data_IF_931112676516
#
_entry.id   IF_931112676516
#
_cell.length_a   1.000
_cell.length_b   1.000
_cell.length_c   1.000
_cell.angle_alpha   90.00
_cell.angle_beta   90.00
_cell.angle_gamma   90.00
#
_symmetry.space_group_name_H-M   'P 1'
#
loop_
_entity.id
_entity.type
_entity.pdbx_description
1 polymer ?
#
# COMPACT_ATOMS: atom_id res chain seq x y z
N UNK A 1 10.99 -20.68 -35.60
CA UNK A 1 9.22 -20.52 -35.73
C UNK A 1 8.63 -20.95 -34.68
N UNK A 2 8.93 -19.67 -33.59
CA UNK A 2 8.26 -19.70 -32.12
C UNK A 2 6.68 -19.92 -32.21
N UNK A 3 5.97 -20.59 -31.83
CA UNK A 3 4.70 -20.76 -31.55
C UNK A 3 4.00 -19.63 -30.25
N UNK A 4 3.04 -18.86 -30.84
CA UNK A 4 2.64 -17.74 -29.76
C UNK A 4 1.60 -18.16 -29.24
N UNK A 5 1.88 -18.99 -27.70
CA UNK A 5 1.24 -19.15 -26.67
C UNK A 5 0.11 -17.48 -26.60
N UNK A 6 -0.75 -17.70 -26.68
CA UNK A 6 -1.59 -16.37 -26.23
C UNK A 6 -2.08 -16.92 -25.01
N UNK A 7 -1.09 -16.39 -23.58
CA UNK A 7 -1.25 -16.19 -22.55
C UNK A 7 -2.04 -14.88 -22.87
N UNK A 8 -3.83 -15.42 -22.14
CA UNK A 8 -4.63 -14.40 -22.12
C UNK A 8 -4.47 -14.11 -20.14
N UNK A 9 -3.86 -13.77 -19.46
CA UNK A 9 -3.44 -12.98 -18.68
C UNK A 9 -4.83 -12.82 -17.81
N UNK A 10 -5.76 -13.56 -17.38
CA UNK A 10 -7.12 -13.17 -16.73
C UNK A 10 -6.55 -12.66 -15.75
N UNK A 11 -6.68 -11.56 -15.19
CA UNK A 11 -6.62 -10.66 -14.00
C UNK A 11 -7.75 -11.00 -12.90
N UNK A 12 -7.56 -12.21 -12.06
CA UNK A 12 -8.55 -12.79 -11.62
C UNK A 12 -8.52 -11.76 -9.92
N UNK A 13 -8.84 -10.98 -10.03
CA UNK A 13 -9.48 -10.57 -8.53
C UNK A 13 -10.39 -11.38 -7.61
N UNK A 14 -9.76 -12.35 -6.82
CA UNK A 14 -10.33 -13.14 -5.76
C UNK A 14 -10.61 -12.36 -4.58
N UNK A 15 -11.09 -11.22 -4.44
CA UNK A 15 -11.07 -10.62 -3.49
C UNK A 15 -11.47 -10.86 -2.50
N UNK A 16 -10.85 -11.48 -1.08
CA UNK A 16 -10.61 -11.79 0.23
C UNK A 16 -11.13 -10.29 0.78
N UNK A 17 -11.92 -9.80 1.57
CA UNK A 17 -12.32 -8.52 2.10
C UNK A 17 -10.95 -8.08 2.97
N UNK A 18 -9.92 -7.59 2.82
CA UNK A 18 -8.90 -7.45 3.81
C UNK A 18 -7.39 -7.78 3.46
N UNK A 19 -7.52 -8.20 1.49
CA UNK A 19 -6.05 -8.31 1.54
C UNK A 19 -5.58 -7.57 -0.02
N UNK A 20 -4.56 -7.57 0.14
CA UNK A 20 -4.25 -6.46 -1.07
C UNK A 20 -2.94 -7.53 -1.66
N UNK A 21 -3.07 -7.97 -3.15
CA UNK A 21 -2.07 -8.64 -3.55
C UNK A 21 -0.99 -7.71 -4.72
N UNK A 22 0.23 -7.78 -4.73
CA UNK A 22 0.86 -7.34 -5.70
C UNK A 22 2.03 -8.30 -6.11
N UNK A 23 2.08 -8.39 -7.49
CA UNK A 23 2.88 -9.36 -7.71
C UNK A 23 4.38 -8.18 -8.10
N UNK A 24 5.48 -8.76 -7.88
CA UNK A 24 6.33 -7.91 -8.82
C UNK A 24 8.23 -9.24 -9.40
N UNK A 25 7.75 -9.47 -10.40
CA UNK A 25 8.68 -10.01 -11.03
C UNK A 25 8.07 -11.28 -10.86
N UNK A 26 8.53 -12.61 -9.95
CA UNK A 26 8.20 -14.21 -9.56
C UNK A 26 7.88 -14.02 -8.41
N UNK A 27 8.13 -12.78 -7.77
CA UNK A 27 7.18 -12.26 -6.23
C UNK A 27 6.15 -12.23 -5.78
N UNK A 28 5.30 -13.12 -5.40
CA UNK A 28 3.89 -12.74 -4.93
C UNK A 28 3.50 -12.19 -3.49
N UNK A 29 3.62 -11.21 -3.20
CA UNK A 29 3.31 -10.24 -1.80
C UNK A 29 1.76 -9.88 -1.25
N UNK A 30 1.52 -10.92 -0.48
CA UNK A 30 -0.04 -10.68 0.09
C UNK A 30 0.53 -9.98 1.56
N UNK A 31 -0.24 -8.51 1.23
CA UNK A 31 -0.68 -7.62 2.57
C UNK A 31 -1.93 -7.35 3.14
N UNK A 32 -1.99 -8.46 4.17
CA UNK A 32 -3.06 -8.56 5.49
C UNK A 32 -3.16 -7.21 6.17
N UNK A 33 -3.92 -6.36 5.81
CA UNK A 33 -4.22 -4.98 6.52
C UNK A 33 -5.33 -4.31 6.25
N UNK A 34 -6.44 -4.05 6.75
CA UNK A 34 -7.47 -3.33 6.87
C UNK A 34 -7.20 -1.69 6.19
N UNK A 35 -6.49 -1.63 6.49
CA UNK A 35 -5.53 0.09 5.86
C UNK A 35 -5.33 0.25 4.94
N UNK A 36 -4.94 -0.96 4.28
CA UNK A 36 -4.93 -1.25 2.81
C UNK A 36 -6.07 -0.73 1.64
N UNK A 37 -6.97 -1.33 2.67
CA UNK A 37 -8.63 -1.31 1.53
C UNK A 37 -8.83 0.07 1.77
N UNK A 38 -8.80 0.95 2.65
CA UNK A 38 -9.30 2.28 3.08
C UNK A 38 -8.95 3.21 2.03
N UNK A 39 -10.07 3.61 1.56
CA UNK A 39 -10.28 5.02 0.92
C UNK A 39 -8.90 5.92 0.94
N UNK A 40 -9.07 6.65 0.01
CA UNK A 40 -7.41 7.92 0.01
C UNK A 40 -8.29 9.05 1.44
N UNK A 41 -9.70 9.00 1.17
CA UNK A 41 -10.47 10.14 2.41
C UNK A 41 -10.08 9.39 3.89
N UNK A 42 -10.21 8.20 3.89
CA UNK A 42 -10.45 7.11 5.11
C UNK A 42 -8.83 6.91 5.63
N UNK A 43 -7.93 6.59 4.81
CA UNK A 43 -6.59 6.90 5.15
C UNK A 43 -5.95 8.41 5.77
N UNK A 44 -6.41 9.23 4.99
CA UNK A 44 -6.28 10.87 5.35
C UNK A 44 -7.06 10.80 6.56
N UNK A 45 -8.07 10.21 7.15
CA UNK A 45 -8.72 10.68 8.59
C UNK A 45 -7.76 9.96 9.08
N UNK A 46 -7.57 8.73 8.77
CA UNK A 46 -6.41 8.04 9.97
C UNK A 46 -5.32 8.42 10.62
N UNK A 47 -4.60 9.01 9.67
CA UNK A 47 -3.21 9.89 9.54
C UNK A 47 -3.15 10.94 10.43
N UNK A 48 -4.58 11.44 10.15
CA UNK A 48 -4.91 12.65 11.08
C UNK A 48 -5.04 12.67 12.22
N UNK A 49 -6.00 11.67 12.75
CA UNK A 49 -6.10 10.89 14.03
C UNK A 49 -5.23 10.45 14.33
N UNK A 50 -4.07 9.36 14.13
CA UNK A 50 -2.96 9.57 14.34
C UNK A 50 -1.86 10.30 14.54
N UNK A 51 -1.80 11.29 14.33
CA UNK A 51 -0.80 12.48 14.10
C UNK A 51 -1.05 13.03 15.86
N UNK A 52 -2.42 13.27 15.11
CA UNK A 52 -3.12 13.49 17.16
C UNK A 52 -2.99 13.08 17.96
N UNK A 53 -3.07 11.75 17.96
CA UNK A 53 -2.18 11.02 19.48
C UNK A 53 -1.23 11.10 19.67
N UNK A 54 -0.19 11.28 18.71
CA UNK A 54 0.93 11.61 18.95
C UNK A 54 1.57 10.39 18.62
N UNK A 55 1.78 9.36 17.47
CA UNK A 55 2.12 8.30 16.86
C UNK A 55 3.40 8.62 16.59
N UNK A 56 3.99 7.69 17.49
CA UNK A 56 5.36 7.95 17.40
C UNK A 56 6.45 8.06 15.88
N UNK A 57 5.80 6.77 15.47
CA UNK A 57 6.72 6.74 14.03
C UNK A 57 5.87 7.31 13.29
N UNK A 58 4.94 8.16 13.22
CA UNK A 58 4.41 9.17 11.65
C UNK A 58 5.36 10.80 12.30
N UNK A 59 5.75 10.62 13.67
CA UNK A 59 6.67 11.79 13.70
C UNK A 59 7.88 12.22 13.38
N UNK A 60 8.57 10.40 13.66
CA UNK A 60 9.76 10.47 13.51
C UNK A 60 10.29 10.54 11.67
N UNK A 61 8.72 9.92 11.01
CA UNK A 61 8.60 10.29 9.54
C UNK A 61 8.69 11.79 9.35
N UNK A 62 7.59 12.61 10.04
CA UNK A 62 7.75 13.98 9.69
C UNK A 62 8.75 14.82 10.01
N UNK A 63 9.65 14.70 11.44
CA UNK A 63 10.84 15.17 11.45
C UNK A 63 11.81 14.76 10.47
N UNK A 64 11.90 14.11 10.10
CA UNK A 64 12.90 13.36 9.01
C UNK A 64 12.76 13.94 7.36
N UNK A 65 11.59 13.77 7.16
CA UNK A 65 11.21 14.62 6.00
C UNK A 65 11.22 16.02 6.13
N UNK A 66 10.98 17.29 7.11
CA UNK A 66 10.92 18.40 7.45
C UNK A 66 12.57 18.67 7.91
N UNK A 67 13.48 17.85 8.22
CA UNK A 67 15.11 17.57 8.10
C UNK A 67 15.91 18.11 6.85
N UNK A 68 15.21 16.93 5.74
CA UNK A 68 15.72 17.32 4.15
C UNK A 68 14.87 18.29 3.47
N UNK A 69 13.94 18.72 3.60
CA UNK A 69 13.57 19.81 2.69
C UNK A 69 13.19 21.46 3.46
N UNK A 70 13.76 21.84 4.91
CA UNK A 70 13.99 22.70 5.62
C UNK A 70 15.72 23.28 5.76
N UNK A 71 16.16 22.44 5.21
CA UNK A 71 17.67 22.92 5.34
C UNK A 71 18.00 23.52 3.59
#
# INVERSE_FOLDING_TARGET
MYENGTSSHKHQLRGDVGMKELQIGNTKIVIHSDFVNLSDSEKKQWFETEMKKGNRVLKDIEHAVNACYLD
#
